data_IF_640787074374
#
_entry.id   IF_640787074374
#
_cell.length_a   1.000
_cell.length_b   1.000
_cell.length_c   1.000
_cell.angle_alpha   90.00
_cell.angle_beta   90.00
_cell.angle_gamma   90.00
#
_symmetry.space_group_name_H-M   'P 1'
#
loop_
_entity.id
_entity.type
_entity.pdbx_description
1 polymer ?
#
# COMPACT_ATOMS: atom_id res chain seq x y z
N UNK A 1 30.54 2.94 -48.95
CA UNK A 1 31.10 4.41 -47.49
C UNK A 1 29.66 3.71 -46.66
N UNK A 2 30.26 3.16 -45.93
CA UNK A 2 30.11 2.93 -44.49
C UNK A 2 29.75 4.48 -43.72
N UNK A 3 28.49 4.55 -43.04
CA UNK A 3 27.99 6.54 -42.56
C UNK A 3 28.65 5.63 -41.22
N UNK A 4 29.43 6.67 -40.60
CA UNK A 4 29.67 6.94 -39.34
C UNK A 4 28.53 6.51 -38.52
N UNK A 5 28.33 5.74 -37.19
CA UNK A 5 27.32 5.46 -36.66
C UNK A 5 27.22 6.79 -36.24
N UNK A 6 25.72 7.22 -36.12
CA UNK A 6 25.24 8.40 -35.89
C UNK A 6 25.58 8.24 -33.76
N UNK A 7 26.31 9.35 -33.66
CA UNK A 7 26.77 9.25 -32.13
C UNK A 7 25.97 10.83 -31.15
N UNK A 8 25.74 10.20 -29.90
CA UNK A 8 25.37 11.24 -28.80
C UNK A 8 25.99 11.90 -27.56
N UNK A 9 25.95 12.79 -27.31
CA UNK A 9 27.17 13.36 -26.08
C UNK A 9 26.23 12.84 -24.84
N UNK A 10 26.25 11.97 -24.16
CA UNK A 10 25.53 11.47 -22.88
C UNK A 10 26.37 12.40 -21.60
N UNK A 11 25.97 12.76 -20.74
CA UNK A 11 26.20 12.87 -19.30
C UNK A 11 25.31 12.28 -18.41
N UNK A 12 26.02 10.74 -17.81
CA UNK A 12 25.73 10.03 -17.07
C UNK A 12 25.70 10.82 -15.03
N UNK A 13 25.08 10.78 -14.17
CA UNK A 13 24.40 11.34 -13.56
C UNK A 13 23.43 10.29 -12.56
N UNK A 14 24.05 10.26 -11.57
CA UNK A 14 23.28 9.15 -10.23
C UNK A 14 22.86 10.01 -9.03
N UNK A 15 21.77 9.82 -7.99
CA UNK A 15 21.81 9.87 -6.78
C UNK A 15 21.92 9.02 -5.85
N UNK A 16 22.39 7.63 -6.31
CA UNK A 16 22.82 6.56 -6.01
C UNK A 16 24.51 6.49 -5.47
N UNK A 17 24.69 6.91 -4.15
CA UNK A 17 26.49 7.52 -3.11
C UNK A 17 27.22 6.27 -3.87
N UNK A 18 26.90 4.79 -4.16
CA UNK A 18 27.71 3.56 -4.18
C UNK A 18 27.81 3.25 -5.63
N UNK A 19 26.68 4.23 -6.37
CA UNK A 19 26.60 4.00 -7.89
C UNK A 19 27.37 5.36 -8.70
N UNK A 20 28.40 6.08 -7.91
CA UNK A 20 28.47 7.56 -8.73
C UNK A 20 29.87 7.21 -9.37
N UNK A 21 30.13 7.51 -10.31
CA UNK A 21 31.27 8.02 -11.62
C UNK A 21 32.07 8.83 -11.58
N UNK A 22 33.50 8.46 -11.48
CA UNK A 22 34.54 9.75 -11.60
C UNK A 22 34.09 10.97 -12.26
N UNK A 23 34.04 12.20 -12.50
CA UNK A 23 34.05 13.29 -13.04
C UNK A 23 34.40 12.85 -14.54
N UNK A 24 35.62 12.33 -14.66
CA UNK A 24 36.15 11.56 -15.59
C UNK A 24 35.98 10.72 -16.87
N UNK A 25 34.52 10.57 -16.20
CA UNK A 25 33.84 9.34 -16.91
C UNK A 25 32.21 9.39 -16.76
N UNK A 26 31.92 10.68 -16.29
CA UNK A 26 30.51 11.07 -16.88
C UNK A 26 30.56 11.50 -18.22
N UNK A 27 31.37 11.92 -19.07
CA UNK A 27 30.68 12.40 -20.50
C UNK A 27 31.29 11.10 -20.96
N UNK A 28 30.57 10.64 -22.28
CA UNK A 28 30.38 9.66 -23.12
C UNK A 28 29.57 9.96 -24.45
N UNK A 29 30.59 9.61 -25.20
CA UNK A 29 29.53 9.42 -27.18
C UNK A 29 29.27 8.01 -26.83
N UNK A 30 28.32 7.73 -26.86
CA UNK A 30 27.43 6.55 -27.61
C UNK A 30 26.73 6.05 -29.03
N UNK A 31 26.30 5.57 -29.20
CA UNK A 31 25.39 5.34 -30.46
C UNK A 31 24.68 5.66 -30.27
N UNK A 32 23.78 6.16 -31.36
CA UNK A 32 22.35 7.02 -31.09
C UNK A 32 21.30 6.13 -30.89
N UNK A 33 21.19 4.86 -31.60
CA UNK A 33 20.45 3.82 -31.59
C UNK A 33 20.48 2.65 -30.11
N UNK A 34 21.71 3.08 -28.96
CA UNK A 34 21.75 2.71 -27.98
C UNK A 34 20.34 2.84 -26.96
N UNK A 35 19.45 1.20 -26.59
CA UNK A 35 18.67 1.37 -25.66
C UNK A 35 19.23 1.16 -24.34
N UNK A 36 18.28 1.01 -23.35
CA UNK A 36 18.10 1.09 -21.71
C UNK A 36 19.38 -0.05 -21.65
N UNK A 37 19.24 -1.41 -22.68
CA UNK A 37 20.19 -2.44 -21.90
C UNK A 37 21.84 -2.16 -22.41
N UNK A 38 21.90 -1.74 -23.62
CA UNK A 38 23.06 -1.00 -24.20
C UNK A 38 23.80 -0.08 -23.01
N UNK A 39 23.14 0.95 -22.50
CA UNK A 39 23.41 1.77 -21.72
C UNK A 39 23.72 1.07 -20.32
N UNK A 40 22.73 0.24 -19.76
CA UNK A 40 23.42 -0.87 -18.62
C UNK A 40 24.45 -1.36 -18.46
N UNK A 41 24.96 -1.86 -19.66
CA UNK A 41 25.97 -2.75 -19.84
C UNK A 41 27.50 -1.84 -20.02
N UNK A 42 27.48 -0.51 -20.73
CA UNK A 42 28.42 0.39 -20.37
C UNK A 42 28.51 0.75 -19.13
N UNK A 43 27.61 0.70 -18.37
CA UNK A 43 27.68 1.41 -16.50
C UNK A 43 28.30 0.29 -16.22
N UNK A 44 28.33 -1.04 -16.27
CA UNK A 44 28.49 -2.16 -15.66
C UNK A 44 29.86 -2.79 -16.22
N UNK A 45 30.42 -2.18 -17.54
CA UNK A 45 32.14 -2.29 -17.80
C UNK A 45 32.88 -2.19 -16.83
N UNK A 46 34.01 -2.75 -16.11
CA UNK A 46 35.57 -2.62 -15.97
C UNK A 46 35.87 -1.18 -15.96
N UNK A 47 35.54 -0.54 -16.80
CA UNK A 47 36.22 0.93 -17.14
C UNK A 47 34.80 1.65 -16.39
N UNK A 48 33.83 1.47 -16.26
CA UNK A 48 33.00 2.53 -15.63
C UNK A 48 32.52 2.30 -14.40
N UNK A 49 31.80 1.27 -13.81
CA UNK A 49 31.35 1.03 -12.21
C UNK A 49 32.06 0.43 -11.65
N UNK A 50 32.40 -0.73 -12.38
CA UNK A 50 33.55 -2.04 -11.85
C UNK A 50 32.93 -3.00 -10.54
N UNK A 51 31.08 -2.63 -10.90
CA UNK A 51 30.76 -3.60 -9.65
C UNK A 51 31.05 -5.07 -9.45
N UNK A 52 31.34 -5.50 -8.52
CA UNK A 52 31.15 -6.80 -7.93
C UNK A 52 30.51 -7.96 -9.32
N UNK A 53 29.20 -7.55 -9.43
CA UNK A 53 27.72 -8.28 -9.72
C UNK A 53 27.31 -6.94 -10.69
N UNK A 54 26.73 -7.32 -11.88
CA UNK A 54 26.62 -6.72 -13.01
C UNK A 54 24.73 -5.89 -12.19
N UNK A 55 24.65 -4.59 -12.27
CA UNK A 55 23.25 -4.01 -11.86
C UNK A 55 22.70 -3.57 -12.35
N UNK A 56 21.38 -4.22 -13.00
CA UNK A 56 20.30 -3.37 -13.60
C UNK A 56 19.92 -2.18 -13.62
N UNK A 57 20.37 -1.01 -14.68
CA UNK A 57 19.48 0.05 -14.79
C UNK A 57 18.55 0.53 -15.62
N UNK A 58 18.41 1.54 -14.98
CA UNK A 58 17.28 2.31 -15.63
C UNK A 58 17.98 3.87 -15.83
N UNK A 59 17.12 4.81 -16.79
CA UNK A 59 17.61 6.00 -17.36
C UNK A 59 16.51 6.94 -17.15
N UNK A 60 16.59 7.86 -16.38
CA UNK A 60 15.97 8.67 -17.10
C UNK A 60 16.09 10.18 -17.56
N UNK A 61 15.88 10.55 -18.66
CA UNK A 61 16.28 11.10 -19.10
C UNK A 61 15.11 12.79 -19.51
N UNK A 62 15.33 13.91 -18.92
CA UNK A 62 14.27 15.00 -19.04
C UNK A 62 13.29 14.38 -17.87
N UNK A 63 13.70 13.69 -16.94
CA UNK A 63 12.46 13.46 -15.80
C UNK A 63 12.07 12.34 -16.38
N UNK A 64 11.80 11.53 -17.35
CA UNK A 64 11.22 10.31 -17.74
C UNK A 64 11.77 9.46 -17.92
N UNK A 65 11.55 7.84 -17.78
CA UNK A 65 11.98 6.77 -18.17
C UNK A 65 12.32 6.70 -19.33
N UNK A 66 13.39 6.09 -20.08
CA UNK A 66 14.27 5.99 -21.14
C UNK A 66 13.77 4.75 -21.67
N UNK A 67 12.75 4.78 -22.63
CA UNK A 67 11.73 3.24 -23.28
C UNK A 67 12.12 2.52 -24.93
N UNK A 68 13.04 3.84 -25.51
CA UNK A 68 12.91 3.71 -26.41
C UNK A 68 14.73 3.55 -26.56
N UNK A 69 15.15 3.89 -28.04
CA UNK A 69 16.40 3.96 -28.19
C UNK A 69 16.75 6.08 -27.88
N UNK A 70 18.24 6.11 -27.61
CA UNK A 70 18.46 7.90 -27.44
C UNK A 70 17.96 8.73 -29.11
N UNK A 71 18.01 8.12 -29.83
CA UNK A 71 17.77 8.68 -31.30
C UNK A 71 16.08 9.36 -31.29
N UNK A 72 15.03 7.97 -30.71
CA UNK A 72 13.57 8.26 -30.88
C UNK A 72 13.34 8.77 -29.55
N UNK A 73 14.15 9.29 -28.11
CA UNK A 73 13.74 10.16 -27.42
C UNK A 73 13.98 11.38 -27.56
N UNK A 74 15.14 11.60 -28.50
CA UNK A 74 15.52 13.23 -28.92
C UNK A 74 14.22 13.28 -29.82
N UNK A 75 14.07 12.69 -30.59
CA UNK A 75 13.32 12.93 -32.18
C UNK A 75 12.27 13.37 -31.70
N UNK A 76 11.63 12.11 -30.21
CA UNK A 76 10.16 12.69 -29.35
C UNK A 76 10.03 13.94 -28.73
N UNK A 77 10.86 14.32 -28.39
CA UNK A 77 11.16 15.38 -27.55
C UNK A 77 11.72 16.58 -28.16
N UNK A 78 11.72 16.67 -29.88
CA UNK A 78 11.87 17.66 -30.59
C UNK A 78 13.16 17.98 -30.43
N UNK A 79 14.78 17.60 -30.10
CA UNK A 79 15.62 18.04 -29.90
C UNK A 79 16.58 16.95 -31.04
N UNK A 80 17.32 18.10 -31.26
CA UNK A 80 18.84 17.57 -32.18
C UNK A 80 19.93 16.46 -31.26
N UNK A 81 20.15 15.57 -32.35
CA UNK A 81 21.30 14.52 -32.05
C UNK A 81 22.67 15.12 -31.28
N UNK A 82 22.76 16.35 -31.95
CA UNK A 82 24.01 16.81 -31.51
C UNK A 82 23.90 17.47 -29.78
N UNK A 83 22.21 17.81 -29.49
CA UNK A 83 22.13 17.99 -28.28
C UNK A 83 22.96 17.13 -27.32
N UNK A 84 23.67 17.82 -26.00
CA UNK A 84 24.12 16.95 -24.98
C UNK A 84 23.12 16.22 -23.71
N UNK A 85 22.65 14.69 -24.01
CA UNK A 85 21.40 14.40 -23.17
C UNK A 85 22.07 13.98 -21.60
N UNK A 86 21.23 14.75 -21.04
CA UNK A 86 21.71 14.29 -19.16
C UNK A 86 20.76 12.55 -18.79
N UNK A 87 21.58 11.92 -18.08
CA UNK A 87 21.13 10.58 -17.97
C UNK A 87 21.13 10.02 -16.73
N UNK A 88 20.25 10.42 -15.64
CA UNK A 88 20.17 10.16 -14.55
C UNK A 88 19.72 8.65 -14.43
N UNK A 89 21.13 7.71 -14.13
CA UNK A 89 20.95 6.38 -13.75
C UNK A 89 20.76 5.62 -12.18
N UNK A 90 19.60 4.89 -12.26
CA UNK A 90 19.05 4.62 -11.12
C UNK A 90 18.51 2.87 -10.99
N UNK A 91 18.81 2.39 -10.38
CA UNK A 91 18.51 0.92 -9.86
C UNK A 91 17.44 0.42 -10.66
N UNK A 92 17.07 -0.51 -11.18
CA UNK A 92 16.09 -0.77 -12.10
C UNK A 92 15.08 -1.71 -10.94
N UNK A 93 13.80 -1.12 -11.15
CA UNK A 93 12.91 -2.02 -10.55
C UNK A 93 12.63 -3.41 -11.39
N UNK A 94 13.11 -4.50 -9.99
CA UNK A 94 12.80 -6.27 -10.38
C UNK A 94 11.69 -5.75 -10.66
N UNK A 95 11.23 -6.43 -12.28
CA UNK A 95 9.53 -7.18 -12.05
C UNK A 95 9.40 -8.02 -11.56
N UNK A 96 7.72 -7.50 -11.03
CA UNK A 96 7.18 -8.17 -10.19
C UNK A 96 6.41 -9.53 -10.53
N UNK A 97 7.06 -10.39 -10.91
CA UNK A 97 6.70 -11.70 -11.63
C UNK A 97 5.52 -12.96 -10.81
N UNK A 98 4.41 -12.93 -11.04
CA UNK A 98 3.46 -14.19 -10.29
C UNK A 98 4.79 -15.52 -9.76
N UNK A 99 3.85 -15.80 -8.73
CA UNK A 99 4.91 -16.57 -7.75
C UNK A 99 3.73 -17.60 -7.70
N UNK A 100 2.77 -17.00 -7.00
CA UNK A 100 1.38 -18.28 -6.08
C UNK A 100 -0.31 -17.28 -5.86
N UNK A 101 -1.13 -18.00 -5.39
CA UNK A 101 -2.29 -18.04 -5.49
C UNK A 101 -2.62 -18.44 -4.34
N UNK A 102 -3.53 -17.48 -3.29
CA UNK A 102 -3.77 -18.60 -2.28
C UNK A 102 -5.69 -18.39 -2.06
N UNK A 103 -6.22 -19.62 -2.33
CA UNK A 103 -7.60 -20.11 -2.56
C UNK A 103 -8.77 -19.32 -1.61
N UNK A 104 -9.47 -19.08 -1.44
CA UNK A 104 -10.86 -18.55 -1.00
C UNK A 104 -12.05 -18.81 -1.17
N UNK A 105 -12.93 -19.46 -0.26
CA UNK A 105 -14.14 -19.71 -0.82
C UNK A 105 -14.94 -18.23 -1.12
N UNK A 106 -14.33 -17.13 -0.53
CA UNK A 106 -15.75 -15.85 -0.86
C UNK A 106 -14.65 -14.81 -1.13
N UNK A 107 -15.26 -13.51 -1.81
CA UNK A 107 -13.96 -12.73 -1.80
C UNK A 107 -13.15 -12.00 -0.48
N UNK A 108 -11.75 -11.66 -1.38
CA UNK A 108 -10.87 -11.29 -0.26
C UNK A 108 -11.08 -10.02 0.02
N UNK A 109 -10.86 -9.67 1.16
CA UNK A 109 -11.17 -7.94 1.35
C UNK A 109 -10.04 -7.18 1.23
N UNK A 110 -9.01 -8.24 2.00
CA UNK A 110 -8.13 -7.12 2.58
C UNK A 110 -6.98 -8.14 3.21
N UNK A 111 -5.68 -7.62 2.85
CA UNK A 111 -4.76 -8.63 2.91
C UNK A 111 -3.46 -7.81 4.03
N UNK A 112 -2.78 -8.25 4.88
CA UNK A 112 -1.71 -7.80 5.57
C UNK A 112 -0.61 -8.59 5.86
N UNK A 113 0.69 -8.17 6.36
CA UNK A 113 1.90 -9.03 5.90
C UNK A 113 2.86 -8.98 7.31
N UNK A 114 3.02 -10.04 7.96
CA UNK A 114 4.26 -10.12 8.94
C UNK A 114 5.67 -11.02 8.43
N UNK A 115 6.17 -9.77 8.35
CA UNK A 115 7.76 -10.16 7.92
C UNK A 115 8.83 -9.81 8.83
N UNK A 116 9.81 -9.95 9.13
CA UNK A 116 11.05 -9.01 9.73
C UNK A 116 10.62 -7.79 9.64
N UNK A 117 10.77 -7.30 8.46
CA UNK A 117 10.41 -5.72 7.87
C UNK A 117 9.53 -5.09 7.94
N UNK A 118 7.99 -5.64 8.18
CA UNK A 118 7.16 -5.18 8.26
C UNK A 118 7.08 -4.54 10.19
N UNK A 119 5.75 -3.19 9.77
CA UNK A 119 5.60 -2.59 11.53
C UNK A 119 5.27 -3.47 12.16
N UNK A 120 4.50 -5.01 11.98
CA UNK A 120 3.92 -5.55 13.15
C UNK A 120 5.55 -7.03 13.64
N UNK A 121 5.99 -6.67 12.48
CA UNK A 121 7.24 -7.55 12.96
C UNK A 121 8.12 -7.14 13.45
N UNK A 122 8.21 -5.71 13.44
CA UNK A 122 9.61 -4.72 13.85
C UNK A 122 9.64 -4.86 15.63
N UNK A 123 8.13 -5.10 16.20
CA UNK A 123 7.95 -5.35 17.15
C UNK A 123 8.06 -6.62 17.89
N UNK A 124 8.67 -7.42 17.04
CA UNK A 124 8.99 -9.12 18.15
C UNK A 124 10.56 -8.35 19.18
N UNK A 125 11.42 -7.66 19.05
CA UNK A 125 12.18 -7.36 19.74
C UNK A 125 13.24 -8.28 20.32
N UNK A 126 13.40 -9.35 19.05
CA UNK A 126 14.43 -9.95 18.81
C UNK A 126 14.44 -11.53 19.17
N UNK A 127 12.74 -11.49 19.12
CA UNK A 127 11.81 -12.97 19.60
C UNK A 127 12.07 -13.61 17.91
N UNK A 128 11.90 -14.71 17.59
CA UNK A 128 12.00 -15.57 16.32
C UNK A 128 10.61 -15.52 16.14
N UNK A 129 10.19 -15.73 14.77
CA UNK A 129 8.67 -16.07 14.28
C UNK A 129 8.87 -15.97 13.19
N UNK A 130 7.98 -17.13 13.11
CA UNK A 130 7.51 -17.09 11.33
C UNK A 130 6.61 -16.43 10.26
N UNK A 131 7.07 -15.60 9.00
CA UNK A 131 6.18 -15.17 7.98
C UNK A 131 5.19 -15.49 7.96
N UNK A 132 4.47 -14.46 8.16
CA UNK A 132 2.75 -14.68 7.51
C UNK A 132 2.02 -13.90 6.71
N UNK A 133 1.30 -14.41 6.04
CA UNK A 133 0.10 -13.44 5.43
C UNK A 133 -1.16 -13.55 5.96
N UNK A 134 -1.88 -12.51 6.72
CA UNK A 134 -3.13 -12.07 6.66
C UNK A 134 -4.33 -12.21 5.94
N UNK A 135 -5.11 -12.63 5.55
CA UNK A 135 -6.27 -11.95 4.90
C UNK A 135 -7.47 -12.22 5.27
N UNK A 136 -8.69 -11.15 5.12
CA UNK A 136 -9.76 -10.98 5.35
C UNK A 136 -10.54 -11.14 4.42
N UNK A 137 -11.98 -11.91 4.55
CA UNK A 137 -12.91 -12.23 3.71
C UNK A 137 -14.53 -11.90 3.72
N UNK A 138 -15.17 -11.94 2.99
CA UNK A 138 -16.40 -11.74 2.79
C UNK A 138 -17.29 -12.50 3.92
N UNK A 139 -16.40 -13.77 3.78
CA UNK A 139 -17.35 -15.18 5.06
C UNK A 139 -16.90 -14.51 5.93
N UNK A 140 -16.87 -13.35 6.52
CA UNK A 140 -16.81 -12.89 7.96
C UNK A 140 -15.38 -13.55 8.52
N UNK A 141 -14.77 -14.15 8.07
CA UNK A 141 -13.54 -14.77 8.82
C UNK A 141 -12.14 -14.12 8.46
N UNK A 142 -11.12 -14.34 9.35
CA UNK A 142 -9.81 -13.56 9.23
C UNK A 142 -8.87 -15.15 8.99
N UNK A 143 -7.94 -14.85 7.99
CA UNK A 143 -7.50 -16.27 7.70
C UNK A 143 -5.92 -15.83 7.71
N UNK A 144 -4.83 -17.22 8.55
CA UNK A 144 -3.37 -16.98 8.35
C UNK A 144 -2.49 -17.61 7.17
N UNK A 145 -2.06 -17.23 6.52
CA UNK A 145 -0.91 -17.85 5.98
C UNK A 145 0.17 -18.17 5.91
N UNK A 146 0.61 -19.55 5.93
CA UNK A 146 2.15 -19.80 5.53
C UNK A 146 2.85 -19.62 4.19
N UNK A 147 4.01 -19.55 4.23
CA UNK A 147 4.92 -19.47 2.75
C UNK A 147 4.09 -20.31 1.05
N UNK A 148 4.17 -21.90 1.96
CA UNK A 148 3.39 -22.96 0.87
C UNK A 148 1.87 -22.60 0.74
N UNK A 149 1.33 -21.36 1.19
CA UNK A 149 -0.22 -21.27 0.74
C UNK A 149 -1.21 -22.06 1.51
N UNK A 150 -0.66 -22.06 2.96
CA UNK A 150 -1.46 -23.45 3.59
C UNK A 150 -2.11 -22.32 4.84
N UNK A 151 -3.74 -22.71 5.22
CA UNK A 151 -3.86 -21.90 6.21
C UNK A 151 -3.80 -22.33 7.88
N UNK A 152 -2.95 -21.64 8.25
CA UNK A 152 -1.96 -22.17 9.57
C UNK A 152 -3.43 -21.67 10.70
N UNK A 153 -3.61 -20.46 10.85
CA UNK A 153 -4.95 -20.03 11.49
C UNK A 153 -6.25 -19.74 10.98
N UNK A 154 -7.39 -20.14 11.43
CA UNK A 154 -8.92 -19.20 10.95
C UNK A 154 -9.38 -19.02 12.14
N UNK A 155 -9.98 -17.88 11.84
CA UNK A 155 -10.54 -16.92 12.81
C UNK A 155 -11.97 -17.99 13.78
N UNK A 156 -12.30 -17.26 14.99
CA UNK A 156 -13.89 -17.92 15.38
C UNK A 156 -14.87 -17.22 14.71
N UNK A 157 -16.03 -18.41 13.76
CA UNK A 157 -17.11 -17.52 13.79
C UNK A 157 -17.78 -16.17 14.62
N UNK A 158 -18.82 -15.37 14.29
CA UNK A 158 -19.55 -14.56 15.17
C UNK A 158 -20.14 -15.00 16.59
N UNK A 159 -20.71 -16.32 16.69
CA UNK A 159 -21.28 -16.61 18.11
C UNK A 159 -19.71 -16.92 19.10
N UNK A 160 -18.81 -17.34 18.32
CA UNK A 160 -17.77 -17.51 18.99
C UNK A 160 -16.59 -16.57 19.49
N UNK A 161 -17.41 -15.21 19.42
CA UNK A 161 -17.00 -13.71 19.62
C UNK A 161 -15.54 -13.31 18.09
N UNK A 162 -16.09 -14.26 17.02
CA UNK A 162 -15.75 -13.37 16.06
C UNK A 162 -16.54 -12.10 15.16
N UNK A 163 -15.94 -12.24 14.23
CA UNK A 163 -17.13 -11.44 12.98
C UNK A 163 -18.16 -12.16 12.87
N UNK A 164 -19.42 -11.43 12.89
CA UNK A 164 -20.58 -11.40 11.98
C UNK A 164 -21.06 -11.34 10.88
N UNK A 165 -20.59 -10.05 10.58
CA UNK A 165 -20.95 -10.10 8.90
C UNK A 165 -19.70 -9.92 8.39
N UNK A 166 -19.34 -9.62 7.04
CA UNK A 166 -17.87 -9.29 5.98
C UNK A 166 -17.01 -8.53 6.88
N UNK A 167 -15.88 -8.37 6.83
CA UNK A 167 -14.77 -7.60 7.11
C UNK A 167 -14.05 -7.07 6.14
N UNK A 168 -13.47 -5.93 6.57
CA UNK A 168 -13.20 -4.87 5.35
C UNK A 168 -11.84 -4.19 5.52
N UNK A 169 -11.24 -4.98 6.65
CA UNK A 169 -9.91 -4.96 7.20
C UNK A 169 -9.14 -5.43 8.03
N UNK A 170 -8.13 -5.67 7.75
CA UNK A 170 -6.99 -6.81 8.63
C UNK A 170 -5.64 -5.87 8.52
N UNK A 171 -5.20 -6.06 9.92
CA UNK A 171 -3.85 -5.08 10.16
C UNK A 171 -3.19 -6.18 11.64
N UNK A 172 -1.89 -6.47 10.99
CA UNK A 172 -0.52 -7.04 12.33
C UNK A 172 -0.58 -5.87 13.31
N UNK A 173 -0.59 -5.86 14.67
CA UNK A 173 -0.03 -5.30 15.55
C UNK A 173 1.34 -5.36 16.22
N UNK A 174 1.67 -6.70 16.16
CA UNK A 174 2.88 -7.69 16.57
C UNK A 174 2.53 -8.76 16.40
N UNK A 175 3.99 -10.11 16.61
CA UNK A 175 4.09 -11.33 15.11
C UNK A 175 2.31 -12.37 16.43
N UNK A 176 1.98 -11.54 17.59
CA UNK A 176 1.02 -12.21 18.63
C UNK A 176 -0.21 -11.68 18.37
N UNK A 177 -0.17 -10.56 17.59
CA UNK A 177 -1.75 -9.76 17.92
C UNK A 177 -1.95 -9.04 16.22
N UNK A 178 -3.13 -9.21 16.22
CA UNK A 178 -4.17 -8.67 14.64
C UNK A 178 -5.26 -8.32 15.22
N UNK A 179 -5.59 -6.67 14.36
CA UNK A 179 -6.51 -6.38 14.95
C UNK A 179 -7.40 -6.33 13.61
N UNK A 180 -8.96 -6.41 13.17
CA UNK A 180 -9.96 -6.60 12.26
C UNK A 180 -11.05 -5.91 12.35
N UNK A 181 -11.59 -5.42 10.95
CA UNK A 181 -12.97 -4.79 11.55
C UNK A 181 -13.66 -4.68 10.22
N UNK A 182 -15.40 -4.55 10.23
CA UNK A 182 -16.05 -4.46 9.01
C UNK A 182 -17.32 -4.03 9.47
N UNK A 183 -18.25 -4.77 8.51
CA UNK A 183 -19.85 -4.41 8.59
C UNK A 183 -20.37 -4.60 9.86
N UNK A 184 -19.71 -5.08 10.67
CA UNK A 184 -20.59 -5.56 12.28
C UNK A 184 -20.54 -4.26 13.00
N UNK A 185 -19.43 -3.45 12.56
CA UNK A 185 -19.18 -2.12 13.12
C UNK A 185 -18.29 -2.30 14.69
N UNK A 186 -17.66 -3.46 14.65
CA UNK A 186 -16.82 -3.74 15.80
C UNK A 186 -15.31 -3.52 14.86
N UNK A 187 -14.66 -3.31 16.12
CA UNK A 187 -13.08 -3.73 16.06
C UNK A 187 -12.42 -5.18 16.86
N UNK A 188 -12.23 -5.95 15.88
CA UNK A 188 -12.05 -7.45 17.24
C UNK A 188 -10.10 -7.54 17.33
N UNK A 189 -9.59 -7.76 18.04
CA UNK A 189 -7.99 -7.72 18.18
C UNK A 189 -8.31 -8.85 18.85
N UNK A 190 -7.43 -9.80 18.13
CA UNK A 190 -7.23 -11.03 18.23
C UNK A 190 -5.62 -11.44 19.11
N UNK A 191 -5.69 -12.64 19.60
CA UNK A 191 -4.44 -12.85 20.31
C UNK A 191 -4.21 -14.22 19.19
N UNK A 192 -3.13 -14.16 18.57
CA UNK A 192 -2.24 -15.20 17.58
C UNK A 192 -1.08 -15.71 18.24
N UNK A 193 -1.53 -17.59 18.47
CA UNK A 193 -0.22 -18.11 18.85
C UNK A 193 -0.14 -19.12 17.89
N UNK A 194 1.13 -19.57 17.49
CA UNK A 194 1.49 -20.59 16.78
C UNK A 194 1.99 -21.79 17.22
N UNK A 195 1.99 -22.77 16.51
CA UNK A 195 2.74 -24.29 17.07
C UNK A 195 4.19 -23.84 16.68
N UNK A 196 4.91 -24.57 17.91
CA UNK A 196 6.57 -24.89 17.21
C UNK A 196 6.72 -25.12 15.96
N UNK A 197 6.02 -26.13 15.36
CA UNK A 197 6.13 -26.94 13.92
C UNK A 197 5.97 -25.69 12.51
N UNK A 198 5.41 -24.38 12.81
CA UNK A 198 4.55 -23.47 12.10
C UNK A 198 3.42 -23.74 11.15
N UNK A 199 2.92 -25.13 11.16
CA UNK A 199 1.92 -25.23 10.27
C UNK A 199 0.64 -25.28 11.11
N UNK A 200 0.25 -25.34 12.37
CA UNK A 200 -0.76 -24.49 12.92
C UNK A 200 -0.87 -23.57 13.84
N UNK A 201 -2.07 -23.11 14.07
CA UNK A 201 -2.23 -21.95 14.85
C UNK A 201 -3.78 -21.52 15.44
N UNK A 202 -3.98 -20.51 16.68
CA UNK A 202 -4.86 -20.11 16.87
C UNK A 202 -4.99 -18.86 16.85
N UNK A 203 -6.51 -18.72 16.79
CA UNK A 203 -6.96 -16.82 16.83
C UNK A 203 -7.39 -16.94 17.95
N UNK A 204 -7.81 -16.27 18.75
CA UNK A 204 -8.71 -16.27 19.87
C UNK A 204 -9.01 -14.44 19.88
N UNK A 205 -10.24 -14.06 20.29
CA UNK A 205 -10.56 -12.91 20.19
C UNK A 205 -10.12 -12.51 21.59
N UNK A 206 -9.39 -11.38 21.58
CA UNK A 206 -8.78 -11.01 22.93
C UNK A 206 -9.83 -9.51 23.56
N UNK A 207 -10.50 -8.94 22.36
CA UNK A 207 -11.31 -7.53 23.33
C UNK A 207 -11.87 -7.33 21.57
N UNK A 208 -13.46 -6.95 21.51
CA UNK A 208 -14.47 -6.60 20.73
C UNK A 208 -14.14 -4.84 21.17
N UNK A 209 -14.11 -4.02 20.27
CA UNK A 209 -14.47 -2.62 20.47
C UNK A 209 -15.53 -1.81 19.87
N UNK A 210 -16.85 -1.29 20.52
CA UNK A 210 -17.67 -0.61 19.84
C UNK A 210 -17.57 0.50 20.11
N UNK A 211 -18.04 1.30 19.11
CA UNK A 211 -18.35 2.79 19.24
C UNK A 211 -18.96 3.23 17.83
N UNK A 212 -18.48 2.72 16.96
CA UNK A 212 -19.13 3.31 15.30
C UNK A 212 -20.06 2.74 15.06
N UNK A 213 -21.04 4.10 14.64
CA UNK A 213 -23.09 3.33 14.02
C UNK A 213 -22.94 3.05 12.28
N UNK A 214 -21.81 2.84 12.01
CA UNK A 214 -21.92 2.11 10.47
C UNK A 214 -20.74 1.46 10.78
N UNK A 215 -20.55 0.63 9.48
CA UNK A 215 -19.50 -0.31 9.14
C UNK A 215 -17.86 0.68 9.33
N UNK A 216 -16.96 -0.20 9.63
CA UNK A 216 -15.39 0.51 9.63
C UNK A 216 -15.23 0.13 8.37
N UNK A 217 -14.85 0.87 7.30
CA UNK A 217 -13.60 0.87 6.17
C UNK A 217 -12.50 0.39 5.98
N UNK A 218 -11.85 1.48 7.17
CA UNK A 218 -9.99 0.83 7.19
C UNK A 218 -10.08 0.74 8.62
N UNK A 219 -8.84 0.24 8.45
CA UNK A 219 -7.73 -0.06 10.09
C UNK A 219 -6.43 0.18 9.87
N UNK A 220 -6.03 0.79 10.59
CA UNK A 220 -4.66 1.20 10.61
C UNK A 220 -4.26 1.42 12.24
N UNK A 221 -3.04 0.60 12.50
CA UNK A 221 -2.37 -0.20 13.79
C UNK A 221 -1.12 0.80 13.95
N UNK A 222 -0.92 1.62 14.68
CA UNK A 222 0.42 1.84 15.30
C UNK A 222 1.11 0.44 16.67
N UNK A 223 1.72 -0.34 16.48
CA UNK A 223 2.02 -1.26 17.57
C UNK A 223 3.10 -1.00 18.35
N UNK A 224 3.81 -0.03 18.68
CA UNK A 224 4.26 0.66 19.53
C UNK A 224 3.79 0.99 20.36
N UNK A 225 2.76 2.30 20.42
CA UNK A 225 1.40 3.08 21.13
C UNK A 225 0.27 2.06 21.51
N UNK A 226 0.52 1.07 20.81
CA UNK A 226 -0.79 0.34 21.35
C UNK A 226 -2.05 0.78 20.61
N UNK A 227 -1.79 1.64 19.45
CA UNK A 227 -3.21 2.13 19.12
C UNK A 227 -3.78 2.03 17.98
N UNK A 228 -4.47 1.98 17.52
CA UNK A 228 -5.29 1.06 16.00
C UNK A 228 -6.15 2.72 16.13
N UNK A 229 -6.36 3.31 14.54
CA UNK A 229 -7.38 4.08 14.16
C UNK A 229 -8.21 3.09 13.01
N UNK A 230 -9.25 3.94 13.39
CA UNK A 230 -10.18 3.36 12.23
C UNK A 230 -11.01 4.39 11.37
N UNK A 231 -11.09 4.18 9.92
CA UNK A 231 -11.99 5.07 9.43
C UNK A 231 -13.67 4.43 8.90
N UNK A 232 -14.81 4.91 9.12
CA UNK A 232 -15.85 5.03 9.37
C UNK A 232 -16.83 5.39 8.00
N UNK A 233 -17.80 4.39 7.59
CA UNK A 233 -19.03 5.80 7.15
C UNK A 233 -20.20 6.13 7.71
N UNK A 234 -19.62 6.45 8.91
CA UNK A 234 -20.31 7.18 9.67
C UNK A 234 -19.47 8.70 9.76
N UNK A 235 -18.60 8.76 9.27
CA UNK A 235 -18.12 10.56 9.25
C UNK A 235 -17.12 10.35 10.42
N UNK A 236 -17.00 9.06 10.87
CA UNK A 236 -16.08 9.63 12.23
C UNK A 236 -14.51 8.91 11.53
N UNK A 237 -13.47 9.28 12.76
CA UNK A 237 -12.08 8.82 12.68
C UNK A 237 -12.24 7.99 13.92
N UNK A 238 -12.13 7.11 14.27
CA UNK A 238 -11.99 6.19 15.74
C UNK A 238 -10.38 6.06 16.30
N UNK A 239 -10.31 6.90 17.47
CA UNK A 239 -8.50 6.14 18.11
C UNK A 239 -9.10 5.16 19.23
N UNK A 240 -8.48 4.22 19.53
CA UNK A 240 -8.57 3.04 20.11
C UNK A 240 -6.97 2.35 20.59
N UNK A 241 -7.39 1.71 22.08
CA UNK A 241 -5.85 0.91 21.82
C UNK A 241 -5.82 -0.58 21.73
N UNK A 242 -5.16 -1.06 21.86
CA UNK A 242 -5.26 -3.01 21.73
C UNK A 242 -4.99 -3.29 23.54
N UNK A 243 -4.58 -2.38 24.05
CA UNK A 243 -4.29 -2.40 25.63
C UNK A 243 -5.81 -2.77 26.47
N UNK A 244 -6.31 -3.75 27.18
CA UNK A 244 -7.51 -3.87 28.04
C UNK A 244 -7.15 -3.06 29.30
N UNK A 245 -5.87 -2.27 29.60
CA UNK A 245 -5.96 -1.55 30.55
C UNK A 245 -6.13 -0.83 30.85
N UNK A 246 -6.12 -0.19 29.19
CA UNK A 246 -6.72 1.01 29.23
C UNK A 246 -7.88 1.51 28.51
N UNK A 247 -8.05 0.40 27.49
CA UNK A 247 -9.29 0.68 26.81
C UNK A 247 -10.72 1.08 27.95
N UNK A 248 -11.04 1.99 27.67
CA UNK A 248 -12.57 2.82 28.03
C UNK A 248 -13.59 1.48 28.08
N UNK A 249 -14.52 1.43 28.76
CA UNK A 249 -15.80 0.56 28.80
C UNK A 249 -16.63 1.33 27.15
N UNK A 250 -17.14 0.17 27.15
CA UNK A 250 -17.89 0.03 25.66
C UNK A 250 -19.75 0.45 26.19
N UNK A 251 -20.18 2.07 25.65
CA UNK A 251 -21.49 2.28 25.67
C UNK A 251 -22.20 1.53 25.64
N UNK A 252 -23.08 0.54 27.03
CA UNK A 252 -24.00 -0.14 26.79
C UNK A 252 -25.40 -0.03 25.90
N UNK A 253 -25.59 1.14 25.37
CA UNK A 253 -26.46 1.45 24.09
C UNK A 253 -26.28 1.14 23.00
N UNK A 254 -24.80 1.27 22.64
CA UNK A 254 -23.84 1.44 21.74
C UNK A 254 -23.77 -0.53 21.28
N UNK A 255 -24.22 -1.31 22.20
CA UNK A 255 -23.69 -3.03 22.42
C UNK A 255 -25.43 -3.84 21.35
N UNK A 256 -24.87 -4.22 20.36
CA UNK A 256 -25.95 -4.83 20.04
C UNK A 256 -27.15 -5.99 21.09
N UNK A 257 -26.63 -6.04 22.66
CA UNK A 257 -27.24 -6.71 23.44
C UNK A 257 -28.47 -5.93 24.33
N UNK A 258 -28.34 -4.24 24.26
CA UNK A 258 -29.29 -3.66 24.50
C UNK A 258 -30.41 -3.42 24.25
N UNK A 259 -30.83 -4.41 22.98
CA UNK A 259 -32.40 -4.80 22.26
C UNK A 259 -32.72 -5.54 23.27
N UNK A 260 -32.60 -6.75 24.06
CA UNK A 260 -32.77 -7.44 24.48
C UNK A 260 -32.68 -7.89 25.90
N UNK A 261 -33.98 -7.50 26.37
CA UNK A 261 -34.29 -7.84 27.90
C UNK A 261 -33.86 -8.81 28.50
N UNK A 262 -33.99 -9.95 28.00
CA UNK A 262 -34.08 -11.07 27.86
C UNK A 262 -32.57 -11.95 28.31
N UNK A 263 -31.60 -10.86 27.60
CA UNK A 263 -30.14 -12.10 27.17
C UNK A 263 -29.33 -11.25 28.35
N UNK A 264 -29.52 -9.79 28.39
CA UNK A 264 -28.18 -9.37 29.45
C UNK A 264 -27.81 -9.82 30.78
N UNK A 265 -28.71 -10.68 31.36
CA UNK A 265 -28.94 -12.04 32.36
C UNK A 265 -27.67 -13.13 31.95
N UNK A 266 -28.04 -13.71 30.59
CA UNK A 266 -26.87 -15.04 30.33
C UNK A 266 -25.56 -14.75 29.67
N UNK A 267 -25.21 -13.03 29.24
CA UNK A 267 -24.22 -13.32 28.66
C UNK A 267 -23.18 -12.93 30.13
N UNK A 268 -23.71 -12.71 31.60
CA UNK A 268 -22.37 -12.94 32.47
C UNK A 268 -21.45 -14.54 32.62
N UNK A 269 -21.95 -15.41 32.08
CA UNK A 269 -21.14 -17.00 31.78
C UNK A 269 -19.88 -16.44 31.36
N UNK A 270 -18.99 -17.05 31.99
CA UNK A 270 -17.44 -17.30 31.91
C UNK A 270 -17.33 -17.68 30.99
N UNK A 271 -16.40 -16.86 29.98
CA UNK A 271 -16.02 -16.77 28.27
C UNK A 271 -16.37 -15.71 27.41
N UNK A 272 -17.06 -14.99 27.88
CA UNK A 272 -17.13 -13.41 26.99
C UNK A 272 -15.93 -13.03 26.71
N UNK A 273 -15.71 -12.81 25.54
CA UNK A 273 -14.53 -11.55 24.78
C UNK A 273 -15.29 -10.03 25.49
N UNK A 274 -14.03 -9.41 26.16
CA UNK A 274 -14.01 -8.02 26.64
C UNK A 274 -14.46 -7.19 25.62
N UNK A 275 -15.93 -6.06 25.96
CA UNK A 275 -16.55 -4.90 25.38
C UNK A 275 -15.73 -4.03 25.87
N UNK A 276 -15.14 -3.32 25.05
CA UNK A 276 -14.56 -1.82 25.11
C UNK A 276 -15.15 -0.72 23.72
N UNK A 277 -14.71 0.50 24.59
CA UNK A 277 -14.94 1.80 24.02
C UNK A 277 -13.98 2.10 23.04
N UNK A 278 -13.69 3.40 22.25
CA UNK A 278 -12.96 3.93 21.85
C UNK A 278 -12.29 5.14 22.70
N UNK A 279 -11.19 5.74 22.52
CA UNK A 279 -10.46 6.35 23.50
C UNK A 279 -10.56 7.96 22.87
N UNK A 280 -11.00 8.33 21.60
CA UNK A 280 -12.13 9.38 20.93
C UNK A 280 -12.56 8.66 19.79
N UNK A 281 -13.43 9.52 19.74
CA UNK A 281 -14.46 9.43 18.28
C UNK A 281 -14.55 10.51 18.15
N UNK A 282 -14.09 11.13 16.70
CA UNK A 282 -13.89 12.69 16.01
C UNK A 282 -14.83 12.31 14.60
N UNK A 283 -15.84 13.69 14.83
CA UNK A 283 -16.35 13.48 14.16
C UNK A 283 -16.01 14.36 12.69
N UNK A 284 -15.09 13.89 12.02
CA UNK A 284 -14.29 14.64 11.46
C UNK A 284 -14.84 14.92 9.84
N UNK A 285 -15.42 14.04 9.56
CA UNK A 285 -16.04 13.92 7.87
C UNK A 285 -17.87 13.98 7.72
N UNK A 286 -18.34 14.69 6.60
CA UNK A 286 -19.32 14.96 6.37
C UNK A 286 -20.27 14.02 5.58
N UNK A 287 -18.76 13.16 5.30
CA UNK A 287 -19.33 11.77 4.05
C UNK A 287 -18.55 10.52 5.01
N UNK A 288 -18.49 9.32 4.18
CA UNK A 288 -17.96 8.21 4.51
C UNK A 288 -16.29 8.26 4.67
N UNK A 289 -15.92 8.09 5.59
CA UNK A 289 -13.90 7.88 6.12
C UNK A 289 -13.76 6.74 5.31
N UNK A 290 -12.57 6.63 4.62
CA UNK A 290 -12.81 5.76 3.40
C UNK A 290 -11.21 5.03 4.23
N UNK A 291 -10.29 6.13 4.78
CA UNK A 291 -9.01 6.03 5.26
C UNK A 291 -8.92 6.67 6.30
N UNK A 292 -7.56 5.92 7.40
CA UNK A 292 -7.23 7.05 8.64
C UNK A 292 -6.07 6.44 8.42
N UNK A 293 -4.72 7.14 8.49
CA UNK A 293 -3.77 6.28 8.82
C UNK A 293 -2.49 7.33 9.68
N UNK A 294 -1.66 6.73 10.61
CA UNK A 294 -0.92 7.20 11.32
C UNK A 294 0.46 8.55 10.49
N UNK A 295 1.10 9.33 10.89
CA UNK A 295 2.30 9.58 10.07
C UNK A 295 3.11 8.65 10.25
N UNK A 296 3.93 8.29 9.16
CA UNK A 296 4.77 6.97 10.02
C UNK A 296 5.53 7.91 10.89
N UNK A 297 6.24 9.06 10.99
CA UNK A 297 7.41 9.52 11.97
C UNK A 297 6.85 9.90 13.11
N UNK A 298 5.47 10.45 13.32
CA UNK A 298 4.74 10.80 14.47
C UNK A 298 4.02 9.98 14.90
N UNK A 299 3.88 9.42 15.97
CA UNK A 299 2.54 8.69 16.60
C UNK A 299 1.25 9.72 16.99
N UNK A 300 1.49 10.91 16.86
CA UNK A 300 0.51 12.46 17.24
C UNK A 300 -0.26 12.37 16.44
N UNK A 301 0.39 12.33 15.07
CA UNK A 301 -0.55 12.85 13.82
C UNK A 301 -1.07 12.04 12.85
N UNK A 302 -2.56 12.07 12.66
CA UNK A 302 -2.68 10.86 11.58
C UNK A 302 -3.52 11.62 10.67
N UNK A 303 -3.91 10.95 9.44
CA UNK A 303 -4.25 11.46 7.91
C UNK A 303 -5.43 10.70 7.89
N UNK A 304 -6.83 11.36 7.48
CA UNK A 304 -7.56 10.86 7.15
C UNK A 304 -8.53 11.46 5.40
N UNK A 305 -8.97 10.60 4.87
CA UNK A 305 -9.81 10.41 3.42
C UNK A 305 -10.95 10.09 3.61
N UNK A 306 -11.98 10.71 3.06
CA UNK A 306 -13.30 10.43 2.77
C UNK A 306 -13.71 10.89 0.93
N UNK A 307 -15.07 10.38 1.33
CA UNK A 307 -16.10 10.64 0.21
C UNK A 307 -16.16 12.32 -0.28
N UNK A 308 -16.01 12.63 1.02
CA UNK A 308 -16.40 14.83 1.14
C UNK A 308 -15.36 15.10 0.35
N UNK A 309 -14.59 14.77 -0.56
CA UNK A 309 -13.09 14.98 -1.07
C UNK A 309 -12.18 15.71 -0.59
N UNK A 310 -12.11 15.65 1.16
CA UNK A 310 -11.11 15.85 1.93
C UNK A 310 -10.10 15.11 2.47
N UNK A 311 -8.84 15.53 1.95
CA UNK A 311 -8.07 15.28 3.39
C UNK A 311 -7.33 15.72 4.08
N UNK A 312 -7.80 15.02 5.53
CA UNK A 312 -7.32 15.80 6.52
C UNK A 312 -6.32 15.34 7.29
N UNK A 313 -5.35 16.50 7.90
CA UNK A 313 -4.07 16.22 9.17
C UNK A 313 -5.14 16.25 10.50
N UNK A 314 -5.40 15.48 11.38
CA UNK A 314 -5.52 15.07 12.53
C UNK A 314 -4.07 15.22 13.65
N UNK A 315 -4.87 16.45 14.79
CA UNK A 315 -3.69 16.09 16.07
C UNK A 315 -4.28 14.68 16.63
N UNK A 316 -4.21 14.03 17.38
CA UNK A 316 -4.55 12.70 17.98
C UNK A 316 -4.04 13.49 19.48
N UNK A 317 -4.23 14.40 20.11
CA UNK A 317 -4.03 14.37 20.97
C UNK A 317 -4.88 15.37 21.39
N UNK A 318 -5.13 16.46 20.44
CA UNK A 318 -5.78 17.54 21.05
C UNK A 318 -6.93 17.83 20.27
N UNK A 319 -7.00 16.29 19.03
CA UNK A 319 -8.90 15.80 18.50
C UNK A 319 -9.09 16.30 17.68
N UNK A 320 -8.39 17.23 17.43
CA UNK A 320 -8.79 18.65 16.18
C UNK A 320 -7.94 17.96 14.73
N UNK A 321 -8.83 19.07 13.54
CA UNK A 321 -8.51 19.16 12.47
C UNK A 321 -7.40 19.92 12.51
N UNK A 322 -6.08 20.00 12.25
CA UNK A 322 -5.01 20.86 12.22
C UNK A 322 -4.99 21.28 10.53
N UNK A 323 -4.87 20.44 9.32
CA UNK A 323 -5.11 21.26 7.99
C UNK A 323 -6.51 20.31 7.15
N UNK A 324 -6.60 21.12 5.75
CA UNK A 324 -7.61 20.33 5.45
C UNK A 324 -7.54 20.48 4.03
N UNK A 325 -7.17 19.63 3.21
CA UNK A 325 -7.00 19.58 1.94
C UNK A 325 -8.10 19.14 0.91
N UNK A 326 -8.53 19.77 0.05
CA UNK A 326 -9.37 19.33 -0.52
C UNK A 326 -9.33 19.36 -2.11
N UNK A 327 -9.95 18.48 -2.76
CA UNK A 327 -9.96 16.91 -4.02
C UNK A 327 -10.54 17.55 -4.60
N UNK A 328 -9.86 17.25 -6.10
CA UNK A 328 -11.78 17.40 -7.19
C UNK A 328 -12.54 16.46 -7.38
N UNK A 329 -12.13 15.02 -6.28
CA UNK A 329 -13.00 14.18 -6.61
C UNK A 329 -13.12 13.14 -5.11
N UNK A 330 -14.10 12.47 -4.90
CA UNK A 330 -13.67 11.37 -3.88
C UNK A 330 -12.87 10.94 -3.64
N UNK A 331 -12.09 10.86 -2.39
CA UNK A 331 -10.82 9.32 -2.02
C UNK A 331 -11.35 8.83 -1.47
N UNK A 332 -10.84 7.18 -1.88
CA UNK A 332 -11.44 5.99 -1.50
C UNK A 332 -10.14 5.30 -0.76
N UNK A 333 -8.94 5.64 -1.09
CA UNK A 333 -8.16 5.12 0.04
C UNK A 333 -6.94 6.25 0.40
N UNK A 334 -5.50 5.94 1.18
CA UNK A 334 -4.90 6.73 1.59
C UNK A 334 -3.38 6.29 1.75
N UNK A 335 -2.12 6.59 1.89
CA UNK A 335 -0.85 6.18 2.12
C UNK A 335 -0.06 7.06 2.46
N UNK A 336 1.03 7.11 3.86
CA UNK A 336 1.72 8.19 3.57
C UNK A 336 2.86 7.40 3.25
N UNK A 337 3.79 8.41 2.89
CA UNK A 337 5.19 8.10 1.77
C UNK A 337 5.93 8.84 2.59
N UNK A 338 7.01 7.70 3.69
CA UNK A 338 7.15 8.51 4.40
C UNK A 338 8.65 9.60 4.27
N UNK A 339 9.17 9.23 3.61
CA UNK A 339 10.60 9.95 2.89
C UNK A 339 10.08 11.40 2.47
N UNK A 340 9.40 11.39 1.75
CA UNK A 340 8.74 12.45 1.14
C UNK A 340 8.06 13.62 1.67
N UNK A 341 7.09 13.12 3.08
CA UNK A 341 6.26 14.11 3.58
C UNK A 341 4.93 14.18 2.83
N UNK A 342 4.47 13.00 1.93
CA UNK A 342 3.61 13.60 0.99
C UNK A 342 2.57 11.93 1.81
N UNK A 343 0.92 12.48 1.20
CA UNK A 343 0.12 11.66 1.27
C UNK A 343 -0.48 11.50 -0.25
N UNK A 344 -0.51 9.73 -0.66
CA UNK A 344 -1.07 9.70 -1.88
C UNK A 344 -2.05 9.15 -1.53
N UNK A 345 -3.30 9.97 -2.29
CA UNK A 345 -4.95 9.85 -2.01
C UNK A 345 -5.41 9.28 -3.60
N UNK A 346 -5.92 7.85 -3.54
CA UNK A 346 -6.40 7.09 -4.30
C UNK A 346 -8.25 7.80 -4.41
N UNK A 347 -8.49 7.87 -5.77
CA UNK A 347 -9.69 8.67 -6.14
C UNK A 347 -10.45 7.42 -6.92
N UNK A 348 -11.83 8.12 -6.70
CA UNK A 348 -13.39 7.56 -7.26
C UNK A 348 -12.91 7.61 -8.95
N UNK A 349 -12.00 8.88 -9.50
CA UNK A 349 -11.87 9.06 -10.66
C UNK A 349 -10.66 8.81 -11.50
N UNK A 350 -9.92 7.73 -11.21
CA UNK A 350 -9.02 6.40 -11.85
C UNK A 350 -7.74 6.95 -11.59
N UNK A 351 -7.17 7.81 -10.82
CA UNK A 351 -5.97 8.90 -10.89
C UNK A 351 -5.77 8.87 -8.87
N UNK A 352 -4.43 8.41 -8.94
CA UNK A 352 -3.95 9.00 -7.24
C UNK A 352 -3.46 10.51 -6.95
N UNK A 353 -3.67 11.28 -6.82
CA UNK A 353 -3.19 12.58 -6.13
C UNK A 353 -2.17 12.51 -5.24
N UNK A 354 -1.10 13.18 -5.29
CA UNK A 354 0.19 13.37 -4.40
C UNK A 354 -0.36 14.13 -3.89
N UNK A 355 -0.70 14.39 -2.46
CA UNK A 355 -0.88 15.79 -1.66
C UNK A 355 0.37 16.01 -0.70
N UNK A 356 0.57 17.10 -0.71
CA UNK A 356 1.64 17.95 0.44
C UNK A 356 0.57 18.03 1.75
N UNK A 357 0.30 17.72 2.61
CA UNK A 357 -0.28 17.74 4.13
C UNK A 357 -0.22 19.15 4.60
N UNK A 358 0.92 20.06 4.38
CA UNK A 358 1.33 21.48 4.76
C UNK A 358 1.03 22.21 4.21
N UNK A 359 0.49 21.76 2.66
CA UNK A 359 0.24 23.19 2.04
C UNK A 359 -1.56 23.60 2.24
N UNK A 360 -1.48 25.00 2.08
CA UNK A 360 -2.94 25.59 2.26
C UNK A 360 -4.02 24.87 1.15
N UNK A 361 -4.99 25.32 1.92
CA UNK A 361 -5.95 24.68 0.95
C UNK A 361 -6.49 24.52 -0.52
N UNK A 362 -6.15 25.34 -0.93
CA UNK A 362 -6.10 25.50 -2.37
C UNK A 362 -4.93 24.65 -2.91
N UNK A 363 -5.61 23.12 -3.29
CA UNK A 363 -4.74 21.63 -3.28
C UNK A 363 -4.40 22.05 -4.64
N UNK A 364 -3.01 22.63 -4.67
CA UNK A 364 -1.91 21.92 -6.13
C UNK A 364 -1.61 20.70 -5.96
N UNK A 365 -2.03 19.66 -6.70
CA UNK A 365 -1.98 18.44 -6.67
C UNK A 365 -0.04 18.13 -6.67
N UNK A 366 0.59 18.46 -5.88
CA UNK A 366 1.99 18.32 -6.51
C UNK A 366 2.38 17.30 -7.25
N UNK A 367 1.65 15.81 -7.60
CA UNK A 367 1.84 15.44 -8.61
C UNK A 367 0.31 14.27 -8.70
N UNK A 368 -0.24 13.66 -9.86
CA UNK A 368 -0.78 12.69 -10.50
C UNK A 368 -0.21 12.07 -10.73
N UNK A 369 -0.96 10.22 -9.96
CA UNK A 369 -0.63 9.51 -11.02
C UNK A 369 -1.49 8.76 -11.47
N UNK A 370 -1.46 8.65 -12.78
CA UNK A 370 -2.79 8.39 -14.15
C UNK A 370 -1.86 7.01 -14.87
N UNK A 371 -3.32 6.34 -14.84
CA UNK A 371 -3.35 5.05 -15.86
C UNK A 371 -4.29 3.64 -15.64
N UNK A 372 -4.70 3.90 -14.37
CA UNK A 372 -5.64 2.54 -13.83
C UNK A 372 -6.87 3.22 -14.58
N UNK A 373 -7.99 1.97 -14.81
CA UNK A 373 -9.06 2.53 -15.83
C UNK A 373 -10.05 2.27 -14.71
N UNK A 374 -10.18 1.95 -13.25
CA UNK A 374 -11.12 1.79 -13.09
C UNK A 374 -10.63 2.67 -11.30
N UNK A 375 -11.67 2.86 -10.36
CA UNK A 375 -11.37 3.47 -8.94
C UNK A 375 -10.15 2.72 -8.14
N UNK A 376 -9.43 3.84 -7.56
CA UNK A 376 -7.99 3.14 -6.87
C UNK A 376 -8.86 3.03 -5.10
N UNK A 377 -8.54 1.88 -4.74
CA UNK A 377 -9.27 1.66 -3.25
C UNK A 377 -8.33 0.99 -2.84
N UNK A 378 -6.62 0.75 -2.72
CA UNK A 378 -5.69 0.41 -2.26
C UNK A 378 -4.23 0.96 -2.71
N UNK A 379 -3.42 0.87 -1.30
CA UNK A 379 -2.24 1.72 -1.86
C UNK A 379 -1.47 1.15 -0.35
N UNK A 380 -0.05 0.41 -0.97
CA UNK A 380 1.15 0.75 -0.22
C UNK A 380 2.61 1.03 -0.81
N UNK A 381 2.81 1.79 0.56
CA UNK A 381 4.07 2.48 -0.45
C UNK A 381 5.11 1.30 0.04
N UNK A 382 6.42 1.62 -1.09
CA UNK A 382 7.57 0.61 -1.39
C UNK A 382 8.40 0.14 0.21
N UNK A 383 8.28 -0.81 0.39
CA UNK A 383 9.45 -1.21 1.61
C UNK A 383 10.93 -0.55 1.24
N UNK A 384 11.41 -0.50 0.55
CA UNK A 384 12.71 -0.52 -0.02
C UNK A 384 13.14 0.65 -0.32
N UNK A 385 12.03 1.85 -0.44
CA UNK A 385 12.85 3.07 -1.03
C UNK A 385 11.07 4.02 -0.68
N UNK A 386 11.92 5.54 -0.38
CA UNK A 386 10.08 6.51 -0.84
C UNK A 386 9.75 6.64 -1.73
N UNK A 387 10.64 6.61 -3.18
CA UNK A 387 9.93 7.20 -4.15
C UNK A 387 9.06 5.72 -4.83
N UNK A 388 8.58 5.10 -4.41
CA UNK A 388 8.30 3.75 -4.74
C UNK A 388 6.84 3.15 -4.31
N UNK A 389 5.55 3.12 -5.01
CA UNK A 389 4.64 2.64 -4.39
C UNK A 389 3.65 1.58 -5.14
N UNK A 390 3.26 0.46 -4.49
CA UNK A 390 1.65 -0.21 -5.61
C UNK A 390 0.60 0.44 -5.17
N UNK A 391 -0.32 0.79 -6.02
CA UNK A 391 -1.86 0.69 -6.02
C UNK A 391 -2.91 -0.40 -6.80
N UNK A 392 -3.71 -0.43 -5.97
CA UNK A 392 -4.98 -1.69 -5.99
C UNK A 392 -5.99 -1.03 -6.75
N UNK A 393 -6.81 -1.49 -8.00
CA UNK A 393 -7.67 -1.14 -8.70
C UNK A 393 -8.94 -1.71 -8.82
N UNK A 394 -10.22 -1.21 -8.84
CA UNK A 394 -10.82 -2.03 -9.48
C UNK A 394 -10.86 -2.49 -11.27
N UNK A 395 -10.24 -2.17 -11.77
CA UNK A 395 -9.60 -3.04 -13.36
C UNK A 395 -9.22 -3.62 -13.09
N UNK A 396 -8.95 -4.82 -12.01
CA UNK A 396 -8.12 -6.10 -12.18
C UNK A 396 -6.80 -5.63 -12.02
N UNK A 397 -6.67 -4.98 -11.73
CA UNK A 397 -4.59 -4.54 -12.01
C UNK A 397 -4.13 -3.80 -10.42
N UNK A 398 -3.00 -4.09 -10.30
CA UNK A 398 -2.21 -3.17 -9.12
C UNK A 398 -1.19 -2.62 -10.40
N UNK A 399 -0.64 -1.19 -9.95
CA UNK A 399 0.29 -0.75 -10.61
C UNK A 399 1.41 -0.29 -10.04
N UNK A 400 2.63 -0.61 -9.85
CA UNK A 400 3.73 -0.17 -9.68
C UNK A 400 4.04 1.19 -10.22
N UNK A 401 3.95 2.07 -9.51
CA UNK A 401 4.95 3.89 -9.58
C UNK A 401 6.04 3.77 -8.66
N UNK A 402 6.91 4.68 -9.77
CA UNK A 402 7.84 5.34 -9.38
C UNK A 402 7.88 6.90 -9.62
N UNK A 403 7.68 7.75 -8.75
CA UNK A 403 7.69 8.74 -8.20
C UNK A 403 8.76 9.93 -8.86
N UNK A 404 9.85 9.43 -9.56
CA UNK A 404 10.93 10.02 -10.24
C UNK A 404 10.98 10.45 -11.45
N UNK A 405 9.76 9.49 -12.36
CA UNK A 405 9.93 9.32 -13.79
C UNK A 405 8.20 10.12 -13.59
N UNK A 406 8.57 11.71 -14.41
CA UNK A 406 7.43 12.82 -13.93
C UNK A 406 7.90 12.92 -15.20
N UNK A 407 6.55 13.81 -15.92
CA UNK A 407 6.35 14.33 -17.27
C UNK A 407 5.59 15.90 -17.11
N UNK A 408 5.18 16.81 -17.71
CA UNK A 408 4.22 17.86 -18.04
C UNK A 408 2.81 16.95 -18.29
N UNK A 409 1.96 17.32 -17.48
CA UNK A 409 0.21 16.71 -17.66
C UNK A 409 0.19 17.45 -19.10
N UNK A 410 -0.74 17.35 -19.60
CA UNK A 410 -1.33 17.03 -21.10
C UNK A 410 -2.95 18.17 -20.28
N UNK A 411 -3.15 18.45 -21.71
CA UNK A 411 -4.50 19.84 -21.06
C UNK A 411 -5.80 19.07 -21.01
N UNK A 412 -5.93 17.77 -21.50
CA UNK A 412 -6.62 17.20 -21.01
C UNK A 412 -6.78 16.48 -19.48
N UNK A 413 -5.49 16.44 -18.77
CA UNK A 413 -4.70 16.13 -17.97
C UNK A 413 -5.36 16.78 -16.72
N UNK A 414 -5.54 18.52 -16.89
CA UNK A 414 -5.52 19.60 -16.23
C UNK A 414 -4.08 20.47 -16.19
N UNK A 415 -3.38 19.97 -16.88
CA UNK A 415 -1.14 20.50 -16.87
C UNK A 415 -0.78 19.57 -15.24
N UNK A 416 -0.34 20.14 -14.99
CA UNK A 416 0.83 19.58 -13.55
C UNK A 416 1.65 18.60 -13.98
N UNK A 417 1.86 18.07 -12.79
CA UNK A 417 3.34 16.77 -12.90
C UNK A 417 1.97 15.38 -13.11
N UNK A 418 2.46 14.87 -14.26
CA UNK A 418 2.02 13.13 -14.01
C UNK A 418 3.04 12.57 -14.37
N UNK A 419 2.85 11.30 -13.55
CA UNK A 419 3.42 10.18 -13.59
C UNK A 419 2.87 8.82 -14.29
N UNK A 420 3.57 8.08 -14.92
CA UNK A 420 3.12 6.81 -15.43
C UNK A 420 2.98 5.71 -14.55
N UNK A 421 2.81 4.34 -14.99
CA UNK A 421 3.24 3.09 -14.12
C UNK A 421 4.29 2.67 -14.44
N UNK A 422 5.34 2.55 -13.71
CA UNK A 422 6.71 1.59 -14.25
C UNK A 422 6.46 0.30 -14.64
N UNK A 423 5.17 -0.40 -13.79
CA UNK A 423 4.69 -1.97 -13.63
C UNK A 423 3.51 -2.43 -14.02
N UNK A 424 2.47 -2.77 -14.93
CA UNK A 424 1.69 -2.87 -14.52
C UNK A 424 1.09 -4.60 -14.16
N UNK A 425 0.32 -5.42 -13.01
CA UNK A 425 0.46 -6.52 -12.41
C UNK A 425 -0.66 -6.62 -12.67
N UNK A 426 -1.09 -7.56 -13.78
CA UNK A 426 -2.37 -8.25 -13.92
C UNK A 426 -2.80 -9.81 -12.75
N UNK A 427 -4.31 -9.86 -12.88
CA UNK A 427 -4.74 -11.04 -12.04
C UNK A 427 -4.31 -12.15 -12.71
N UNK A 428 -3.47 -13.14 -12.29
CA UNK A 428 -2.96 -14.06 -13.64
C UNK A 428 -3.87 -15.39 -13.71
N UNK A 429 -4.77 -15.88 -13.34
CA UNK A 429 -5.74 -16.59 -13.93
C UNK A 429 -6.27 -15.88 -15.23
N UNK A 430 -6.10 -14.49 -15.26
CA UNK A 430 -6.93 -13.54 -16.78
C UNK A 430 -5.91 -13.82 -17.91
N UNK A 431 -4.60 -14.16 -17.32
CA UNK A 431 -3.14 -14.23 -18.62
C UNK A 431 -3.92 -14.59 -19.73
N UNK A 432 -3.65 -13.81 -21.05
CA UNK A 432 -4.23 -14.46 -22.01
C UNK A 432 -5.36 -14.36 -22.35
N UNK A 433 -6.29 -13.90 -21.46
CA UNK A 433 -7.97 -13.70 -21.36
C UNK A 433 -8.37 -11.98 -21.66
N UNK A 434 -9.33 -11.66 -22.20
CA UNK A 434 -10.02 -10.21 -22.47
C UNK A 434 -10.05 -10.10 -21.46
N UNK A 435 -9.82 -8.72 -20.52
CA UNK A 435 -9.98 -7.99 -18.75
C UNK A 435 -11.66 -8.22 -18.94
N UNK A 436 -12.03 -8.30 -17.56
CA UNK A 436 -13.77 -8.46 -18.09
C UNK A 436 -14.55 -6.90 -17.67
N UNK A 437 -15.64 -6.55 -18.54
CA UNK A 437 -15.89 -4.63 -18.72
C UNK A 437 -15.77 -4.37 -16.81
N UNK A 438 -15.25 -3.19 -16.86
CA UNK A 438 -15.33 -2.27 -15.32
C UNK A 438 -14.73 -3.68 -14.37
N UNK A 439 -13.53 -4.79 -14.68
CA UNK A 439 -13.00 -5.30 -13.21
C UNK A 439 -14.19 -6.20 -12.81
N UNK A 440 -15.40 -6.51 -13.43
CA UNK A 440 -16.40 -7.63 -12.93
C UNK A 440 -15.71 -8.88 -12.59
N UNK A 441 -15.85 -9.58 -11.43
CA UNK A 441 -15.23 -10.76 -10.58
C UNK A 441 -14.18 -10.82 -11.05
N UNK A 442 -12.81 -9.88 -11.07
CA UNK A 442 -11.37 -9.52 -10.86
C UNK A 442 -11.21 -8.14 -10.41
N UNK A 443 -11.63 -7.64 -9.46
CA UNK A 443 -11.70 -6.57 -8.95
C UNK A 443 -10.89 -6.89 -7.62
N UNK A 444 -9.73 -5.46 -7.68
CA UNK A 444 -8.53 -5.98 -6.58
C UNK A 444 -8.85 -4.80 -5.18
N UNK A 445 -9.19 -5.30 -4.53
CA UNK A 445 -9.89 -4.60 -3.08
C UNK A 445 -8.64 -3.97 -2.38
N UNK A 446 -7.56 -5.23 -2.06
CA UNK A 446 -6.33 -4.78 -1.31
C UNK A 446 -5.15 -4.95 -1.57
N UNK A 447 -4.03 -4.04 -1.45
CA UNK A 447 -2.78 -4.56 -1.89
C UNK A 447 -1.57 -4.27 -1.01
N UNK A 448 -0.60 -4.81 -0.47
CA UNK A 448 0.46 -4.64 0.28
C UNK A 448 1.60 -4.90 -0.03
N UNK A 449 2.46 -4.26 0.25
CA UNK A 449 4.05 -4.26 -0.86
C UNK A 449 5.14 -4.48 0.60
N UNK A 450 5.87 -5.68 0.76
CA UNK A 450 6.36 -6.04 1.93
C UNK A 450 7.92 -6.36 0.95
N UNK A 451 9.17 -6.28 1.59
CA UNK A 451 10.28 -6.98 1.39
C UNK A 451 10.46 -8.05 0.76
N UNK A 452 10.06 -8.95 2.05
CA UNK A 452 10.12 -10.48 1.99
C UNK A 452 8.82 -10.91 0.86
N UNK A 453 7.74 -10.32 0.87
CA UNK A 453 6.35 -11.28 0.66
C UNK A 453 6.60 -10.65 -1.11
N UNK A 454 7.15 -9.34 -1.41
CA UNK A 454 6.40 -8.73 -2.42
C UNK A 454 5.23 -7.75 -2.10
N UNK A 455 4.84 -8.04 -3.37
CA UNK A 455 3.20 -7.31 -3.52
C UNK A 455 2.66 -8.55 -3.13
N UNK A 456 2.14 -8.12 -2.89
CA UNK A 456 0.71 -9.07 -2.33
C UNK A 456 -0.76 -8.61 -2.62
N UNK A 457 -1.69 -9.03 -3.48
CA UNK A 457 -2.93 -8.74 -3.65
C UNK A 457 -4.21 -9.34 -3.78
N UNK A 458 -5.06 -8.82 -3.27
CA UNK A 458 -6.26 -9.88 -3.24
C UNK A 458 -8.02 -9.17 -3.43
N UNK A 459 -8.52 -9.90 -3.77
CA UNK A 459 -9.84 -8.95 -4.41
C UNK A 459 -11.23 -10.18 -4.50
N UNK A 460 -12.14 -9.61 -5.55
CA UNK A 460 -13.04 -10.33 -6.17
C UNK A 460 -13.01 -11.89 -6.69
N UNK A 461 -11.73 -12.18 -7.08
CA UNK A 461 -11.78 -14.13 -7.39
C UNK A 461 -11.38 -14.76 -6.69
N UNK A 462 -11.42 -14.15 -5.26
CA UNK A 462 -11.07 -14.94 -4.40
C UNK A 462 -9.84 -15.81 -4.00
N UNK A 463 -8.50 -14.67 -4.19
CA UNK A 463 -7.34 -15.26 -4.37
C UNK A 463 -6.53 -14.09 -4.05
N UNK A 464 -5.79 -14.84 -2.64
CA UNK A 464 -4.43 -13.80 -2.67
C UNK A 464 -2.85 -14.24 -3.42
N UNK A 465 -2.99 -13.27 -4.42
CA UNK A 465 -2.10 -13.17 -5.44
C UNK A 465 -0.79 -12.68 -4.87
N UNK A 466 0.44 -13.57 -5.15
CA UNK A 466 1.91 -13.09 -4.53
C UNK A 466 2.41 -12.75 -6.17
N UNK A 467 3.15 -11.39 -5.75
CA UNK A 467 3.85 -11.22 -7.21
C UNK A 467 5.44 -10.91 -6.72
N UNK A 468 6.32 -11.43 -7.17
CA UNK A 468 8.16 -10.98 -6.54
C UNK A 468 8.60 -10.90 -7.29
N UNK A 469 9.95 -10.17 -7.50
CA UNK A 469 10.97 -10.29 -8.48
C UNK A 469 11.60 -10.73 -7.94
N UNK A 470 12.27 -11.63 -9.09
CA UNK A 470 13.48 -12.74 -9.44
C UNK A 470 14.81 -12.54 -9.40
N UNK A 471 15.43 -12.38 -8.25
CA UNK A 471 16.58 -12.17 -7.84
C UNK A 471 17.10 -10.74 -7.77
N UNK A 472 17.97 -10.67 -6.53
CA UNK A 472 18.80 -11.43 -5.36
C UNK A 472 18.70 -11.38 -4.72
N UNK A 473 17.75 -12.34 -3.68
CA UNK A 473 17.98 -12.83 -2.27
C UNK A 473 18.32 -14.32 -2.66
N UNK A 474 19.56 -14.92 -2.89
CA UNK A 474 20.10 -15.66 -2.70
C UNK A 474 21.43 -15.62 -2.34
N UNK A 475 21.99 -15.37 -0.99
CA UNK A 475 23.03 -15.61 -0.28
C UNK A 475 22.59 -15.66 0.93
#
# INVERSE_FOLDING_TARGET
>A
MESSPNQVKVIFTTNEPDLQLPESKQQLLVPADIKRYGLSRILNSESMLDTSSPVPLDFLASGTFLQTSIEDHLSASGLSSETTLTLQYVRSLLPPVYEASFQHDDWVSSVDVLSSTSAGGKLANGASFNERVASASYDGLVRIWNPSGSAVATSSAGRAGGHTQRINAVRWLSPTKLASAGLDRKVVVWDYKESEDGFSGSLKSSMELWGHAKNINSVEVNGSTKRILTASSDGRVGVWTSSKRVAPQADPDGLPSAHSTKRAKLSAAAGSTAQRGPLAMMPMHNDAVTAAIFHPNDATVAYSASQDHTVRTIDLTTQREVSRLTTMHPILCAAALAGNSLVAAGSSARHITLLDPRESAAATAAMTLRGHVNMVVSLSAAPENDYSLVSGSHDSTCRVWDLRSVRPGTSEEGGGRVSEPAYTIGREWLKGKKLPPAGDGAKVLSVVWDKTWGIVSAGEDKRVQINRGRGLLAS
#
